data_IF_299326669513
#
_entry.id   IF_299326669513
#
_cell.length_a   1.000
_cell.length_b   1.000
_cell.length_c   1.000
_cell.angle_alpha   90.00
_cell.angle_beta   90.00
_cell.angle_gamma   90.00
#
_symmetry.space_group_name_H-M   'P 1'
#
loop_
_entity.id
_entity.type
_entity.pdbx_description
1 polymer ?
#
# COMPACT_ATOMS: atom_id res chain seq x y z
N UNK A 1 7.54 58.29 -98.70
CA UNK A 1 8.13 58.37 -97.16
C UNK A 1 7.50 57.94 -96.44
N UNK A 2 7.01 56.47 -96.32
CA UNK A 2 5.78 56.07 -95.25
C UNK A 2 6.47 55.45 -93.68
N UNK A 3 5.93 55.87 -93.10
CA UNK A 3 6.40 56.06 -92.01
C UNK A 3 5.44 54.67 -90.98
N UNK A 4 5.79 53.57 -90.54
CA UNK A 4 5.10 52.27 -90.56
C UNK A 4 5.61 51.90 -88.97
N UNK A 5 4.16 52.55 -88.21
CA UNK A 5 4.04 52.42 -86.60
C UNK A 5 3.69 50.69 -86.31
N UNK A 6 4.22 50.32 -86.04
CA UNK A 6 4.43 48.80 -85.28
C UNK A 6 4.12 49.10 -83.90
N UNK A 7 2.59 48.80 -83.47
CA UNK A 7 1.83 48.58 -82.76
C UNK A 7 2.34 47.18 -81.66
N UNK A 8 3.29 47.01 -80.93
CA UNK A 8 3.60 45.76 -80.48
C UNK A 8 2.32 45.45 -79.03
N UNK A 9 1.47 44.34 -79.52
CA UNK A 9 0.74 43.71 -78.50
C UNK A 9 1.44 43.07 -77.76
N UNK A 10 0.90 43.71 -76.79
CA UNK A 10 1.68 42.94 -75.53
C UNK A 10 0.41 41.88 -75.05
N UNK A 11 0.82 40.26 -75.35
CA UNK A 11 0.14 39.45 -75.17
C UNK A 11 -0.40 39.10 -73.22
N UNK A 12 -1.16 39.39 -73.24
CA UNK A 12 -1.74 38.97 -71.78
C UNK A 12 -1.82 37.41 -71.47
N UNK A 13 -0.79 37.69 -70.39
CA UNK A 13 -0.41 36.37 -69.52
C UNK A 13 -2.19 35.80 -69.10
N UNK A 14 -2.04 34.32 -69.67
CA UNK A 14 -3.38 33.32 -68.96
C UNK A 14 -3.37 33.76 -67.78
N UNK A 15 -4.55 34.30 -67.25
CA UNK A 15 -5.17 34.71 -65.55
C UNK A 15 -4.66 32.67 -65.32
N UNK A 16 -4.01 32.27 -64.03
CA UNK A 16 -4.25 30.76 -63.62
C UNK A 16 -5.15 30.79 -62.81
N UNK A 17 -6.04 29.93 -63.51
CA UNK A 17 -7.36 29.40 -62.78
C UNK A 17 -7.02 28.87 -61.73
N UNK A 18 -7.75 29.11 -60.78
CA UNK A 18 -7.24 28.66 -59.25
C UNK A 18 -7.84 27.41 -59.29
N UNK A 19 -7.11 25.92 -59.20
CA UNK A 19 -8.11 24.69 -59.19
C UNK A 19 -7.72 24.03 -57.61
N UNK A 20 -8.63 24.48 -56.27
CA UNK A 20 -9.16 24.15 -55.20
C UNK A 20 -9.40 22.48 -55.28
N UNK A 21 -9.22 21.87 -56.66
CA UNK A 21 -8.61 20.39 -56.08
C UNK A 21 -7.63 19.83 -55.39
N UNK A 22 -6.23 20.49 -55.44
CA UNK A 22 -5.51 20.06 -54.93
C UNK A 22 -5.38 20.32 -53.46
N UNK A 23 -6.41 21.21 -53.17
CA UNK A 23 -6.51 21.59 -51.53
C UNK A 23 -7.44 20.70 -50.73
N UNK A 24 -7.90 20.48 -51.65
CA UNK A 24 -8.99 19.15 -51.15
C UNK A 24 -8.59 17.66 -51.13
N UNK A 25 -7.75 17.67 -52.00
CA UNK A 25 -6.37 15.94 -52.07
C UNK A 25 -5.75 16.35 -50.71
N UNK A 26 -4.93 17.41 -50.61
CA UNK A 26 -4.02 17.85 -49.60
C UNK A 26 -4.71 17.12 -47.99
N UNK A 27 -6.30 18.17 -47.97
CA UNK A 27 -6.71 17.60 -46.50
C UNK A 27 -7.25 16.54 -46.47
N UNK A 28 -7.95 16.10 -47.21
CA UNK A 28 -8.11 14.12 -47.37
C UNK A 28 -6.92 13.13 -46.91
N UNK A 29 -5.61 13.87 -47.46
CA UNK A 29 -4.90 13.04 -47.15
C UNK A 29 -4.06 12.91 -45.34
N UNK A 30 -4.13 13.97 -45.48
CA UNK A 30 -3.74 14.73 -43.89
C UNK A 30 -4.79 14.13 -42.87
N UNK A 31 -6.02 14.42 -43.00
CA UNK A 31 -7.21 13.80 -42.24
C UNK A 31 -6.67 11.91 -42.31
N UNK A 32 -6.84 11.04 -43.31
CA UNK A 32 -6.86 10.05 -44.39
C UNK A 32 -5.24 9.52 -43.06
N UNK A 33 -4.11 9.92 -42.92
CA UNK A 33 -3.05 10.27 -42.17
C UNK A 33 -3.16 10.00 -40.67
N UNK A 34 -4.08 11.37 -40.13
CA UNK A 34 -4.03 11.37 -38.81
C UNK A 34 -4.69 9.85 -38.20
N UNK A 35 -6.19 9.88 -39.28
CA UNK A 35 -6.84 8.76 -38.79
C UNK A 35 -6.24 7.83 -38.66
N UNK A 36 -5.07 7.04 -39.81
CA UNK A 36 -4.33 6.08 -39.52
C UNK A 36 -3.59 5.84 -38.70
N UNK A 37 -2.81 7.03 -37.90
CA UNK A 37 -2.11 7.06 -36.95
C UNK A 37 -3.03 7.00 -35.74
N UNK A 38 -3.87 7.46 -35.37
CA UNK A 38 -4.39 6.97 -34.42
C UNK A 38 -5.04 5.80 -34.32
N UNK A 39 -5.07 4.53 -35.63
CA UNK A 39 -5.92 3.58 -35.32
C UNK A 39 -4.60 3.14 -34.68
N UNK A 40 -3.34 3.48 -35.13
CA UNK A 40 -2.07 2.65 -34.64
C UNK A 40 -1.96 2.55 -33.20
N UNK A 41 -2.07 3.99 -32.77
CA UNK A 41 -2.18 4.29 -31.76
C UNK A 41 -2.84 3.81 -30.49
N UNK A 42 -4.10 3.54 -30.83
CA UNK A 42 -5.43 2.85 -30.36
C UNK A 42 -4.70 1.24 -30.38
N UNK A 43 -4.57 0.42 -31.47
CA UNK A 43 -3.91 -0.92 -31.49
C UNK A 43 -2.82 -1.12 -30.52
N UNK A 44 -1.77 -0.26 -30.59
CA UNK A 44 -0.68 -0.38 -29.65
C UNK A 44 -1.40 -0.28 -27.90
N UNK A 45 -1.93 0.93 -27.78
CA UNK A 45 -2.88 0.94 -26.27
C UNK A 45 -3.26 0.00 -26.02
N UNK A 46 -4.39 -1.05 -27.10
CA UNK A 46 -4.82 -2.36 -26.63
C UNK A 46 -4.15 -3.27 -26.47
N UNK A 47 -2.86 -3.40 -27.48
CA UNK A 47 -1.96 -4.43 -27.08
C UNK A 47 -1.24 -4.56 -25.50
N UNK A 48 -0.78 -3.13 -25.26
CA UNK A 48 0.10 -3.66 -24.42
C UNK A 48 -1.40 -3.99 -22.85
N UNK A 49 -2.64 -3.27 -22.97
CA UNK A 49 -3.34 -3.77 -21.83
C UNK A 49 -3.89 -5.28 -22.07
N UNK A 50 -3.81 -5.66 -23.32
CA UNK A 50 -4.03 -7.25 -23.28
C UNK A 50 -2.59 -8.19 -22.98
N UNK A 51 -1.40 -7.16 -22.53
CA UNK A 51 0.23 -8.10 -22.22
C UNK A 51 -0.26 -7.82 -20.57
N UNK A 52 -0.54 -6.65 -20.10
CA UNK A 52 -0.89 -6.45 -19.03
C UNK A 52 -1.81 -7.41 -18.05
N UNK A 53 -3.04 -7.80 -18.85
CA UNK A 53 -3.79 -8.94 -18.80
C UNK A 53 -3.41 -10.24 -18.61
N UNK A 54 -2.77 -10.84 -19.58
CA UNK A 54 -1.60 -11.60 -20.03
C UNK A 54 -1.40 -12.29 -18.74
N UNK A 55 -0.13 -11.32 -18.21
CA UNK A 55 1.23 -11.64 -17.47
C UNK A 55 0.29 -11.35 -15.99
N UNK A 56 -0.92 -10.77 -15.78
CA UNK A 56 -1.55 -10.69 -14.62
C UNK A 56 -2.31 -11.38 -14.25
N UNK A 57 -2.84 -12.34 -15.22
CA UNK A 57 -3.63 -14.15 -14.86
C UNK A 57 -2.19 -15.01 -14.78
N UNK A 58 -1.45 -15.19 -15.68
CA UNK A 58 -0.32 -15.83 -15.69
C UNK A 58 0.54 -15.81 -14.36
N UNK A 59 1.11 -14.75 -14.09
CA UNK A 59 1.11 -14.08 -12.70
C UNK A 59 0.06 -14.88 -11.34
N UNK A 60 -1.15 -14.09 -11.33
CA UNK A 60 -1.61 -14.78 -10.53
C UNK A 60 -1.95 -16.23 -10.70
N UNK A 61 -2.04 -17.51 -11.86
CA UNK A 61 -1.79 -18.56 -11.89
C UNK A 61 -0.42 -19.58 -11.21
N UNK A 62 0.95 -18.55 -11.68
CA UNK A 62 2.00 -19.01 -10.30
C UNK A 62 1.78 -18.77 -9.50
N UNK A 63 1.52 -17.67 -8.81
CA UNK A 63 1.58 -17.02 -7.79
C UNK A 63 0.23 -18.22 -6.81
N UNK A 64 -1.38 -18.46 -6.92
CA UNK A 64 -2.02 -19.64 -6.63
C UNK A 64 -1.39 -20.84 -6.23
N UNK A 65 -0.66 -21.31 -7.32
CA UNK A 65 0.05 -22.46 -7.82
C UNK A 65 1.28 -22.54 -6.33
N UNK A 66 2.22 -21.66 -6.40
CA UNK A 66 2.93 -21.56 -4.88
C UNK A 66 2.58 -21.41 -3.77
N UNK A 67 1.25 -20.28 -3.64
CA UNK A 67 0.49 -20.21 -2.76
C UNK A 67 -0.54 -21.58 -1.85
N UNK A 68 -0.50 -22.35 -2.97
CA UNK A 68 -1.49 -23.48 -2.34
C UNK A 68 -0.88 -24.78 -1.56
N UNK A 69 0.27 -24.96 -2.04
CA UNK A 69 1.48 -25.85 -1.32
C UNK A 69 2.23 -25.46 -0.13
N UNK A 70 2.52 -24.07 0.08
CA UNK A 70 3.17 -24.13 1.14
C UNK A 70 2.45 -23.01 2.17
N UNK A 71 2.19 -22.08 1.47
CA UNK A 71 1.95 -20.47 2.40
C UNK A 71 0.59 -20.33 2.84
N UNK A 72 -1.04 -20.97 2.21
CA UNK A 72 -2.07 -21.11 2.63
C UNK A 72 -2.14 -22.23 4.11
N UNK A 73 -1.39 -23.42 3.80
CA UNK A 73 -0.89 -24.47 4.69
C UNK A 73 -0.56 -24.09 6.09
N UNK A 74 0.90 -22.71 6.07
CA UNK A 74 1.52 -22.70 6.60
C UNK A 74 0.97 -21.07 8.03
N UNK A 75 0.12 -20.79 6.49
CA UNK A 75 -0.81 -18.91 7.20
C UNK A 75 -1.90 -19.55 8.19
N UNK A 76 -2.59 -20.95 7.50
CA UNK A 76 -3.75 -21.59 7.90
C UNK A 76 -3.28 -22.12 9.75
N UNK A 77 -2.19 -22.86 9.55
CA UNK A 77 -1.48 -23.26 10.72
C UNK A 77 -0.63 -22.36 12.19
N UNK A 78 -1.07 -21.12 11.79
CA UNK A 78 -0.27 -20.00 12.10
C UNK A 78 -1.36 -19.40 13.39
N UNK A 79 -1.36 -19.16 14.81
CA UNK A 79 -1.72 -19.29 15.65
C UNK A 79 -0.78 -17.68 16.69
N UNK A 80 -1.74 -16.97 17.25
CA UNK A 80 -1.37 -15.79 18.03
C UNK A 80 -0.68 -16.78 19.48
N UNK A 81 -1.35 -18.11 20.00
CA UNK A 81 -1.02 -18.42 20.99
C UNK A 81 0.43 -19.19 20.83
N UNK A 82 0.83 -19.63 19.73
CA UNK A 82 2.16 -20.06 19.59
C UNK A 82 3.07 -18.76 20.00
N UNK A 83 2.75 -17.86 19.66
CA UNK A 83 3.98 -16.82 20.12
C UNK A 83 3.51 -15.66 21.39
N UNK A 84 4.05 -16.36 22.62
CA UNK A 84 3.93 -16.08 24.05
C UNK A 84 4.46 -14.57 24.13
N UNK A 85 3.71 -13.86 24.69
CA UNK A 85 4.75 -12.60 24.94
C UNK A 85 5.63 -13.00 26.41
N UNK A 86 7.01 -12.94 26.73
CA UNK A 86 7.22 -12.70 27.60
C UNK A 86 7.16 -11.33 28.15
N UNK A 87 7.06 -11.87 29.48
CA UNK A 87 6.34 -10.21 30.56
C UNK A 87 7.70 -10.16 31.26
N UNK A 88 7.77 -8.84 31.81
CA UNK A 88 8.59 -8.55 32.59
C UNK A 88 8.19 -9.40 33.84
N UNK A 89 9.37 -9.47 34.95
CA UNK A 89 8.85 -10.25 36.17
C UNK A 89 9.41 -8.79 37.02
N UNK A 90 8.48 -8.66 38.53
CA UNK A 90 8.71 -8.30 39.29
C UNK A 90 8.71 -9.02 41.04
N UNK A 91 10.10 -8.29 41.47
CA UNK A 91 9.54 -8.84 43.02
C UNK A 91 9.72 -8.11 43.59
N UNK A 92 8.34 -8.90 44.74
CA UNK A 92 7.78 -8.33 45.88
C UNK A 92 7.88 -8.54 47.08
N UNK A 93 8.24 -7.39 47.77
CA UNK A 93 8.29 -7.57 49.70
C UNK A 93 7.34 -7.63 50.08
N UNK A 94 6.75 -7.54 51.30
CA UNK A 94 5.95 -7.63 52.42
C UNK A 94 6.86 -6.47 53.57
N UNK A 95 6.47 -5.18 53.37
CA UNK A 95 6.92 -4.30 54.54
C UNK A 95 6.22 -4.61 56.01
N UNK A 96 6.85 -3.63 56.91
CA UNK A 96 6.60 -4.29 57.95
C UNK A 96 5.22 -4.04 58.76
N UNK A 97 4.23 -3.29 57.72
CA UNK A 97 2.95 -2.92 57.87
C UNK A 97 2.23 -3.82 57.33
N UNK A 98 2.86 -4.50 56.47
CA UNK A 98 1.63 -5.66 55.70
C UNK A 98 1.45 -5.45 54.27
N UNK A 99 2.23 -4.77 54.35
CA UNK A 99 1.68 -3.67 53.11
C UNK A 99 2.85 -4.89 51.53
N UNK A 100 2.29 -5.07 50.62
CA UNK A 100 3.36 -5.32 49.38
C UNK A 100 3.71 -4.65 48.70
N UNK A 101 5.04 -4.18 48.57
CA UNK A 101 5.56 -3.70 47.92
C UNK A 101 6.71 -3.82 46.98
N UNK A 102 6.86 -3.23 45.67
CA UNK A 102 7.57 -3.74 44.66
C UNK A 102 9.19 -3.30 44.76
N UNK A 103 10.10 -4.60 45.15
CA UNK A 103 11.46 -4.26 44.96
C UNK A 103 12.00 -4.16 43.95
N UNK A 104 11.99 -4.85 42.99
CA UNK A 104 13.02 -4.63 41.63
C UNK A 104 12.12 -5.52 40.80
N UNK A 105 11.90 -4.86 39.57
CA UNK A 105 11.49 -5.52 38.42
C UNK A 105 12.94 -6.11 37.57
N UNK A 106 12.59 -7.56 36.88
CA UNK A 106 13.68 -8.07 36.56
C UNK A 106 13.19 -7.99 34.74
N UNK A 107 14.17 -8.18 34.18
CA UNK A 107 14.21 -7.71 32.44
C UNK A 107 15.54 -7.92 32.05
N UNK A 108 15.36 -8.26 30.72
CA UNK A 108 17.21 -8.50 30.01
C UNK A 108 17.33 -7.18 29.20
N UNK A 109 16.42 -7.33 27.99
CA UNK A 109 17.00 -6.03 26.65
C UNK A 109 15.16 -5.98 26.40
N UNK A 110 14.30 -6.34 27.33
CA UNK A 110 12.95 -6.02 26.65
C UNK A 110 11.83 -6.01 28.33
N UNK A 111 11.27 -4.48 28.07
CA UNK A 111 10.61 -4.63 29.34
C UNK A 111 9.04 -4.34 28.78
N UNK A 112 8.18 -5.34 29.15
CA UNK A 112 7.04 -5.35 28.66
C UNK A 112 5.75 -6.03 29.68
N UNK A 113 4.93 -5.31 29.69
CA UNK A 113 3.70 -4.83 30.80
C UNK A 113 2.38 -5.12 29.63
N UNK A 114 1.52 -6.31 30.05
CA UNK A 114 0.08 -6.40 29.21
C UNK A 114 -0.71 -5.38 29.75
N UNK A 115 -1.91 -5.00 28.94
CA UNK A 115 -2.45 -4.08 29.59
C UNK A 115 -3.80 -4.91 29.12
N UNK A 116 -4.52 -4.79 29.45
CA UNK A 116 -6.09 -5.36 28.99
C UNK A 116 -6.60 -3.99 28.65
N UNK A 117 -7.81 -4.15 26.98
CA UNK A 117 -8.51 -3.10 26.63
C UNK A 117 -9.08 -2.27 27.30
N UNK A 118 -9.49 -2.84 28.57
CA UNK A 118 -10.40 -2.04 29.37
C UNK A 118 -9.02 -0.70 30.03
N UNK A 119 -7.95 -1.63 30.49
CA UNK A 119 -6.91 -0.47 30.89
C UNK A 119 -6.52 0.63 30.14
N UNK A 120 -6.89 0.43 28.81
CA UNK A 120 -6.08 1.56 27.40
C UNK A 120 -6.80 2.42 27.35
N UNK A 121 -6.72 4.10 27.47
CA UNK A 121 -7.62 4.83 27.22
C UNK A 121 -8.13 4.77 26.01
N UNK A 122 -9.33 5.16 25.80
CA UNK A 122 -10.42 5.17 23.99
C UNK A 122 -8.95 5.96 23.70
N UNK A 123 -9.10 7.12 24.23
CA UNK A 123 -8.38 8.55 23.54
C UNK A 123 -6.98 7.91 22.48
N UNK A 124 -6.43 6.83 23.54
CA UNK A 124 -4.93 6.17 22.72
C UNK A 124 -5.06 5.00 21.41
N UNK A 125 -6.34 4.72 21.63
CA UNK A 125 -6.95 3.58 20.30
C UNK A 125 -7.70 4.57 19.56
N UNK A 126 -8.18 5.59 19.93
CA UNK A 126 -8.92 6.26 18.58
C UNK A 126 -7.38 7.11 18.04
N UNK A 127 -6.53 7.58 18.95
CA UNK A 127 -4.85 8.09 17.69
C UNK A 127 -4.76 7.02 17.55
N UNK A 128 -4.57 6.07 17.46
CA UNK A 128 -3.82 4.56 16.88
C UNK A 128 -4.49 4.26 15.51
N UNK A 129 -5.75 4.51 15.79
CA UNK A 129 -6.78 3.83 14.44
C UNK A 129 -6.16 5.36 13.24
N UNK A 130 -6.55 6.67 14.06
CA UNK A 130 -6.45 7.66 13.19
C UNK A 130 -5.10 7.74 12.58
N UNK A 131 -3.49 7.21 13.03
CA UNK A 131 -2.59 7.46 12.46
C UNK A 131 -2.10 6.33 11.54
N UNK A 132 -2.39 5.33 12.54
CA UNK A 132 -2.18 3.91 11.43
C UNK A 132 -2.93 2.84 10.62
N UNK A 133 -4.19 3.23 10.87
CA UNK A 133 -5.20 2.47 9.93
C UNK A 133 -6.29 3.22 10.40
N UNK A 134 -6.75 4.55 9.34
CA UNK A 134 -7.88 4.78 9.52
C UNK A 134 -9.43 4.35 9.25
N UNK A 135 -9.49 3.17 8.92
CA UNK A 135 -10.49 2.23 8.20
C UNK A 135 -10.58 0.88 8.92
N UNK A 136 -9.53 0.87 10.49
CA UNK A 136 -9.49 -0.30 11.06
C UNK A 136 -10.58 -1.38 11.00
N UNK A 137 -12.00 -0.25 11.42
CA UNK A 137 -13.17 -1.02 11.90
C UNK A 137 -13.78 -1.62 10.72
N UNK A 138 -13.16 -1.24 9.24
CA UNK A 138 -14.58 -1.41 8.36
C UNK A 138 -13.57 -2.56 7.28
N UNK A 139 -12.74 -2.48 7.35
CA UNK A 139 -12.08 -3.95 6.62
C UNK A 139 -11.73 -5.14 7.17
N UNK A 140 -11.54 -5.80 6.58
CA UNK A 140 -10.70 -7.74 7.60
C UNK A 140 -9.72 -7.83 6.84
N UNK A 141 -8.47 -7.25 7.83
CA UNK A 141 -7.25 -7.65 7.90
C UNK A 141 -6.79 -6.72 6.95
N UNK A 142 -6.99 -6.43 5.27
CA UNK A 142 -6.16 -5.27 4.60
C UNK A 142 -7.03 -4.66 4.02
N UNK A 143 -6.58 -3.19 4.16
CA UNK A 143 -7.47 -2.01 2.94
C UNK A 143 -6.81 -1.98 2.20
N UNK A 144 -7.75 -3.09 0.97
CA UNK A 144 -7.64 -2.80 -0.33
C UNK A 144 -7.52 -1.00 -0.92
N UNK A 145 -7.80 -0.39 -0.53
CA UNK A 145 -7.97 0.85 -0.90
C UNK A 145 -7.02 1.56 -1.03
N UNK A 146 -6.39 1.94 0.49
CA UNK A 146 -5.23 1.96 0.95
C UNK A 146 -3.91 1.88 0.30
N UNK A 147 -4.14 0.10 0.50
CA UNK A 147 -2.89 -0.66 -0.26
C UNK A 147 -2.54 -0.17 -1.69
N UNK A 148 -3.75 -0.39 -2.57
CA UNK A 148 -3.82 0.19 -4.19
C UNK A 148 -3.05 1.58 -3.84
N UNK A 149 -3.73 2.61 -3.46
CA UNK A 149 -3.07 4.22 -3.74
C UNK A 149 -1.76 4.18 -2.72
N UNK A 150 -1.33 3.53 -2.12
CA UNK A 150 0.18 3.47 -1.40
C UNK A 150 1.18 2.81 -2.82
N UNK A 151 0.57 1.91 -3.07
CA UNK A 151 1.08 1.54 -4.80
C UNK A 151 1.05 2.19 -6.44
N UNK A 152 0.31 3.03 -6.17
CA UNK A 152 -0.10 3.94 -7.42
C UNK A 152 1.05 4.95 -6.99
N UNK A 153 1.07 5.57 -5.81
CA UNK A 153 1.77 6.58 -5.10
C UNK A 153 3.46 6.62 -5.48
N UNK A 154 3.48 4.64 -5.26
CA UNK A 154 4.72 4.16 -5.33
C UNK A 154 5.50 4.49 -6.63
N UNK A 155 4.80 4.01 -7.72
CA UNK A 155 4.55 4.10 -8.88
C UNK A 155 4.80 5.44 -9.88
N UNK A 156 3.76 6.53 -9.17
CA UNK A 156 3.63 7.50 -9.54
C UNK A 156 4.41 9.13 -8.90
N UNK A 157 5.04 8.64 -8.10
CA UNK A 157 6.04 10.06 -7.45
C UNK A 157 5.30 10.31 -6.15
N UNK A 158 4.02 9.92 -5.60
CA UNK A 158 3.72 10.65 -4.88
C UNK A 158 4.09 10.95 -3.63
N UNK A 159 4.06 12.01 -2.75
CA UNK A 159 4.24 12.25 -1.48
C UNK A 159 3.11 11.12 -0.47
N UNK A 160 3.80 9.79 -0.31
CA UNK A 160 2.72 9.25 0.60
C UNK A 160 3.34 9.35 1.82
N UNK A 161 2.83 10.18 2.76
CA UNK A 161 2.84 10.13 3.99
C UNK A 161 2.31 8.83 5.01
N UNK A 162 1.53 8.20 4.54
CA UNK A 162 0.58 7.08 4.99
C UNK A 162 1.20 5.77 4.27
N UNK A 163 1.81 4.84 5.58
CA UNK A 163 1.71 3.69 5.28
C UNK A 163 0.76 2.66 4.85
N UNK A 164 0.79 1.77 4.13
CA UNK A 164 -0.45 1.20 2.90
C UNK A 164 -0.21 -0.25 3.92
N UNK A 165 -0.13 -0.61 5.48
CA UNK A 165 0.24 -1.50 5.72
C UNK A 165 -1.08 -1.19 7.06
N UNK A 166 -2.35 -2.32 7.08
CA UNK A 166 -3.08 -2.02 8.52
C UNK A 166 -2.55 -2.66 9.70
N UNK A 167 -3.21 -1.88 10.68
CA UNK A 167 -2.76 -2.79 11.78
C UNK A 167 -2.61 -4.43 12.03
N UNK A 168 -3.40 -5.13 11.59
CA UNK A 168 -3.53 -6.02 11.13
C UNK A 168 -1.80 -6.80 11.23
N UNK A 169 -1.73 -6.48 10.03
CA UNK A 169 -0.26 -6.76 9.15
C UNK A 169 0.63 -6.21 10.13
N UNK A 170 0.64 -5.11 10.63
CA UNK A 170 1.82 -4.76 11.74
C UNK A 170 1.49 -5.51 12.39
N UNK A 171 0.35 -6.10 13.50
CA UNK A 171 0.62 -6.93 14.30
C UNK A 171 1.24 -8.25 14.02
N UNK A 172 0.74 -8.78 12.79
CA UNK A 172 1.28 -10.35 12.36
C UNK A 172 2.69 -9.82 12.01
N UNK A 173 3.57 -9.06 11.26
CA UNK A 173 4.91 -8.66 10.94
C UNK A 173 5.74 -8.46 12.53
N UNK A 174 5.07 -7.87 13.42
CA UNK A 174 5.46 -7.58 15.06
C UNK A 174 5.69 -8.96 15.56
N UNK A 175 4.69 -9.84 15.43
CA UNK A 175 4.42 -11.30 15.97
C UNK A 175 5.89 -12.31 15.23
N UNK A 176 5.33 -12.24 14.21
CA UNK A 176 6.59 -13.24 13.29
C UNK A 176 8.31 -12.81 13.48
N UNK A 177 8.52 -11.35 13.75
CA UNK A 177 9.70 -11.05 13.85
C UNK A 177 10.19 -11.16 12.45
N UNK A 178 9.77 -11.09 11.34
CA UNK A 178 9.97 -11.44 9.97
C UNK A 178 10.48 -9.87 9.52
N UNK A 179 11.75 -9.58 9.58
CA UNK A 179 12.47 -8.45 9.08
C UNK A 179 12.90 -8.33 7.40
N UNK A 180 12.74 -9.64 7.27
CA UNK A 180 13.34 -9.21 5.21
C UNK A 180 12.14 -8.54 4.30
N UNK A 181 12.81 -8.05 3.69
CA UNK A 181 12.06 -6.83 2.31
C UNK A 181 11.59 -7.64 1.66
N UNK A 182 11.10 -8.87 1.52
CA UNK A 182 10.65 -9.67 0.10
C UNK A 182 8.87 -9.34 -0.07
N UNK A 183 8.86 -9.59 -1.57
CA UNK A 183 7.70 -9.57 -2.23
C UNK A 183 6.67 -10.72 -1.08
N UNK A 184 7.65 -11.61 -1.25
CA UNK A 184 6.72 -13.14 -1.15
C UNK A 184 6.54 -12.90 0.71
N UNK A 185 6.84 -12.20 1.56
CA UNK A 185 6.75 -11.86 2.94
C UNK A 185 5.42 -10.90 3.07
N UNK A 186 5.61 -9.99 2.61
CA UNK A 186 4.11 -9.18 1.85
C UNK A 186 2.67 -10.19 1.97
N UNK A 187 3.24 -11.29 1.04
CA UNK A 187 2.08 -11.70 0.57
C UNK A 187 1.62 -12.43 1.79
N UNK A 188 2.60 -13.22 2.14
CA UNK A 188 1.88 -14.11 3.25
C UNK A 188 1.31 -13.12 4.71
N UNK A 189 1.98 -11.82 4.98
CA UNK A 189 1.18 -10.89 6.22
C UNK A 189 -0.07 -11.26 5.84
N UNK A 190 -0.25 -10.51 3.88
CA UNK A 190 -1.52 -10.00 3.44
C UNK A 190 -2.62 -11.35 4.11
N UNK A 191 -2.06 -12.43 3.54
CA UNK A 191 -3.12 -13.53 3.73
C UNK A 191 -3.30 -14.17 5.29
N UNK A 192 -2.43 -13.97 6.15
CA UNK A 192 -2.38 -13.85 7.93
C UNK A 192 -2.91 -13.34 8.24
N UNK A 193 -2.92 -12.00 7.60
CA UNK A 193 -4.01 -10.87 8.38
C UNK A 193 -5.37 -11.11 7.99
N UNK A 194 -5.74 -11.74 6.94
CA UNK A 194 -7.30 -12.22 6.17
C UNK A 194 -7.55 -13.13 7.22
N UNK A 195 -6.72 -14.12 7.56
CA UNK A 195 -7.38 -15.54 8.53
C UNK A 195 -7.77 -15.13 9.61
N UNK A 196 -6.34 -14.13 10.13
CA UNK A 196 -6.80 -13.70 12.15
C UNK A 196 -7.82 -13.03 12.07
N UNK A 197 -8.64 -12.41 11.27
CA UNK A 197 -9.44 -11.20 11.21
C UNK A 197 -10.64 -11.88 11.16
N UNK A 198 -10.96 -13.26 10.25
CA UNK A 198 -11.84 -14.06 10.83
C UNK A 198 -11.93 -15.25 12.09
N UNK A 199 -10.78 -15.09 12.80
CA UNK A 199 -10.91 -15.85 14.32
C UNK A 199 -10.92 -14.91 14.81
N UNK A 200 -10.60 -13.41 14.90
CA UNK A 200 -10.14 -13.10 16.28
C UNK A 200 -11.22 -11.48 15.87
N UNK A 201 -11.51 -10.95 17.30
CA UNK A 201 -12.45 -9.56 16.38
C UNK A 201 -11.42 -8.43 16.57
N UNK A 202 -12.12 -7.26 16.37
CA UNK A 202 -11.08 -6.05 16.29
C UNK A 202 -10.46 -5.92 17.84
N UNK A 203 -11.18 -5.75 19.09
CA UNK A 203 -10.70 -5.70 20.12
C UNK A 203 -9.65 -6.30 20.37
N UNK A 204 -9.76 -7.65 20.11
CA UNK A 204 -8.44 -8.32 20.73
C UNK A 204 -7.34 -8.05 20.13
N UNK A 205 -7.27 -7.89 18.77
CA UNK A 205 -6.10 -7.00 17.79
C UNK A 205 -5.28 -6.12 18.34
N UNK A 206 -6.23 -5.35 18.57
CA UNK A 206 -6.20 -3.99 18.75
C UNK A 206 -5.12 -3.99 20.12
N UNK A 207 -6.08 -4.62 21.57
CA UNK A 207 -5.21 -4.91 22.54
C UNK A 207 -3.62 -5.84 22.17
N UNK A 208 -3.74 -7.04 20.83
CA UNK A 208 -2.48 -7.34 21.08
C UNK A 208 -1.31 -6.64 20.01
N UNK A 209 -1.85 -5.53 19.77
CA UNK A 209 -0.85 -4.53 18.98
C UNK A 209 -0.29 -3.59 19.67
N UNK A 210 -1.40 -3.11 20.38
CA UNK A 210 -0.93 -2.24 21.82
C UNK A 210 -0.15 -3.00 22.63
N UNK A 211 -0.36 -3.82 22.90
CA UNK A 211 0.98 -4.58 23.89
C UNK A 211 2.64 -5.22 22.80
N UNK A 212 2.76 -5.11 21.86
CA UNK A 212 3.64 -6.08 20.83
C UNK A 212 4.12 -4.59 19.98
N UNK A 213 3.95 -3.72 20.02
CA UNK A 213 4.62 -2.28 19.31
C UNK A 213 6.10 -2.34 20.09
N UNK A 214 7.11 -1.94 19.16
CA UNK A 214 7.88 -1.40 19.97
C UNK A 214 7.74 0.03 20.31
N UNK A 215 7.94 0.74 21.08
CA UNK A 215 8.12 1.88 21.81
C UNK A 215 9.35 3.14 21.59
N UNK A 216 10.60 2.35 21.62
CA UNK A 216 11.97 2.55 22.19
C UNK A 216 12.35 2.23 23.47
N UNK A 217 13.82 2.76 23.94
CA UNK A 217 14.46 2.24 25.04
C UNK A 217 14.03 1.11 25.68
N UNK A 218 13.89 0.10 24.74
CA UNK A 218 13.67 -1.39 25.15
C UNK A 218 12.31 -1.89 25.39
N UNK A 219 11.15 -1.04 25.82
CA UNK A 219 9.77 -0.36 25.94
C UNK A 219 9.12 -1.47 25.05
N UNK A 220 8.39 -2.57 24.75
CA UNK A 220 7.49 -2.91 24.18
C UNK A 220 6.27 -3.01 24.60
N UNK A 221 4.62 -2.61 23.95
CA UNK A 221 3.69 -2.33 24.63
C UNK A 221 3.55 -1.16 24.94
N UNK A 222 2.20 -0.47 25.73
CA UNK A 222 1.72 0.90 25.59
C UNK A 222 1.87 1.34 27.13
N UNK A 223 1.75 -0.16 28.08
CA UNK A 223 1.54 -0.14 29.41
C UNK A 223 3.66 0.20 29.70
N UNK A 224 4.20 -0.53 29.57
CA UNK A 224 5.34 -0.22 29.59
C UNK A 224 6.06 1.32 29.08
N UNK A 225 5.63 1.65 28.09
CA UNK A 225 5.98 3.18 27.40
C UNK A 225 5.63 3.93 28.28
N UNK A 226 4.18 3.94 29.26
CA UNK A 226 3.80 4.95 30.12
C UNK A 226 4.78 4.79 30.78
N UNK A 227 5.30 3.89 31.95
CA UNK A 227 5.70 3.65 32.81
C UNK A 227 7.37 4.51 32.57
N UNK A 228 7.71 4.23 31.29
CA UNK A 228 9.24 4.84 31.29
C UNK A 228 8.87 6.23 30.90
N UNK A 229 7.92 6.58 30.14
CA UNK A 229 7.90 7.89 30.00
C UNK A 229 7.49 8.91 30.44
N UNK A 230 6.51 8.57 31.49
CA UNK A 230 5.20 9.71 31.70
C UNK A 230 5.19 8.72 33.91
N UNK A 231 6.29 7.96 33.93
CA UNK A 231 6.12 7.42 35.58
C UNK A 231 4.45 6.86 35.85
N UNK A 232 3.59 6.00 35.20
CA UNK A 232 2.79 5.82 35.27
C UNK A 232 1.80 4.31 34.69
#
# INVERSE_FOLDING_TARGET
>A
MDNENTKKRRMKKPRQQWNPHWILKLLYTVVSVAFSLLKIAVGAAATVVLIVLVCGVVFIGTLGDYLQEDILTEAANWSIDDYGMDETSFVYYVDGNGNIQQLQQIFTTTDRQVATLEEIPQALIDATVAIEDKRFYEHQGVDWITTVKACLNMFFGGDSQFGGSTITQQLIKNVTDQKSVTVQRKVMEIFRAQIFEREYDKDLIMEEYLNRIYLGKGCYGVKSAAAEYFGK
#
